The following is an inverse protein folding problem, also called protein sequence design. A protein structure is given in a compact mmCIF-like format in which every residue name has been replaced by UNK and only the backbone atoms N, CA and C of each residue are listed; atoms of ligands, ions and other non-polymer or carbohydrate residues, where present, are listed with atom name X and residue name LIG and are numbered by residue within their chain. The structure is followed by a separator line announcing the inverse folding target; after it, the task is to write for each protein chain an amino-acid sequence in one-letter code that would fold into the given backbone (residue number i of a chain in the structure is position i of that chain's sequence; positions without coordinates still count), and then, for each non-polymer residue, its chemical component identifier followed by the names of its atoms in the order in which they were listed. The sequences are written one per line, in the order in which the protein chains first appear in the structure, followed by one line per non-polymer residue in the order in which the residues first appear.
data_IF_407904368765
#
_entry.id   IF_407904368765
#
_cell.length_a   1.000
_cell.length_b   1.000
_cell.length_c   1.000
_cell.angle_alpha   90.00
_cell.angle_beta   90.00
_cell.angle_gamma   90.00
#
_symmetry.space_group_name_H-M   'P 1'
#
loop_
_entity.id
_entity.type
_entity.pdbx_description
1 polymer ?
#
# COMPACT_ATOMS: atom_id res chain seq x y z
N UNK A 1 22.69 5.11 -3.88
CA UNK A 1 22.13 4.62 -2.98
C UNK A 1 22.83 3.57 -1.89
N UNK A 2 23.07 3.79 -0.59
CA UNK A 2 23.75 2.78 0.49
C UNK A 2 23.26 1.50 0.03
N UNK A 3 24.23 0.65 0.31
CA UNK A 3 23.58 -0.95 0.39
C UNK A 3 22.62 -1.57 1.41
N UNK A 4 22.86 -1.40 2.48
CA UNK A 4 22.18 -1.51 3.39
C UNK A 4 20.64 -1.34 3.04
N UNK A 5 20.33 -0.23 2.49
CA UNK A 5 19.02 0.36 2.05
C UNK A 5 18.34 -0.18 0.98
N UNK A 6 19.30 -0.70 -0.14
CA UNK A 6 19.27 -1.56 -1.09
C UNK A 6 18.65 -2.98 -0.81
N UNK A 7 19.24 -3.73 0.10
CA UNK A 7 18.88 -4.78 0.64
C UNK A 7 18.01 -5.04 1.51
N UNK A 8 17.21 -4.19 2.15
CA UNK A 8 16.18 -3.69 2.81
C UNK A 8 14.86 -4.05 2.02
N UNK A 9 15.17 -2.86 0.82
CA UNK A 9 14.17 -2.80 -0.22
C UNK A 9 13.50 -3.83 -1.15
N UNK A 10 14.86 -4.58 -0.75
CA UNK A 10 14.58 -5.90 -1.97
C UNK A 10 14.20 -7.12 -1.38
N UNK A 11 13.98 -7.15 0.07
CA UNK A 11 13.86 -8.18 0.89
C UNK A 11 12.24 -8.16 0.58
N UNK A 12 11.68 -7.53 0.46
CA UNK A 12 10.27 -6.94 0.23
C UNK A 12 9.97 -6.52 -1.18
N UNK A 13 8.98 -7.39 -1.55
CA UNK A 13 8.72 -7.57 -2.45
C UNK A 13 7.51 -6.45 -2.92
N UNK A 14 6.57 -5.67 -1.39
CA UNK A 14 5.69 -4.92 -1.65
C UNK A 14 6.57 -3.42 -1.84
N UNK A 15 7.99 -3.09 -0.70
CA UNK A 15 9.00 -1.63 -1.02
C UNK A 15 9.59 -2.24 -2.25
N UNK A 16 9.89 -2.86 -3.04
CA UNK A 16 10.37 -2.90 -4.41
C UNK A 16 9.24 -2.59 -5.28
N UNK A 17 7.82 -3.04 -5.41
CA UNK A 17 6.58 -2.59 -6.04
C UNK A 17 6.62 -1.57 -5.61
N UNK A 18 6.36 -0.69 -4.76
CA UNK A 18 6.05 0.67 -4.26
C UNK A 18 7.08 1.45 -4.80
N UNK A 19 8.50 1.72 -4.87
CA UNK A 19 9.47 2.13 -5.03
C UNK A 19 9.32 2.03 -6.72
N UNK A 20 9.42 1.10 -7.33
CA UNK A 20 9.15 1.14 -8.75
C UNK A 20 8.15 2.03 -9.44
N UNK A 21 6.82 2.23 -8.34
CA UNK A 21 5.53 3.20 -8.76
C UNK A 21 6.10 4.40 -8.42
N UNK A 22 7.01 4.78 -7.56
CA UNK A 22 7.29 6.11 -6.55
C UNK A 22 8.74 6.15 -7.17
N UNK A 23 9.19 6.68 -8.04
CA UNK A 23 10.93 7.01 -8.10
C UNK A 23 11.29 8.45 -7.61
N UNK A 24 10.75 9.33 -7.16
CA UNK A 24 11.04 10.00 -6.43
C UNK A 24 11.90 9.75 -5.23
N UNK A 25 11.41 8.53 -5.07
CA UNK A 25 12.11 7.79 -3.35
C UNK A 25 13.50 7.60 -3.83
N UNK A 26 13.76 7.31 -5.17
CA UNK A 26 14.83 7.04 -5.11
C UNK A 26 15.92 7.75 -5.16
N UNK A 27 15.78 9.52 -5.12
CA UNK A 27 16.19 10.65 -5.44
C UNK A 27 16.46 10.94 -3.39
N UNK A 28 15.10 10.60 -2.84
CA UNK A 28 15.81 10.95 -1.35
C UNK A 28 16.62 9.90 -0.62
N UNK A 29 16.08 8.44 -1.14
CA UNK A 29 17.25 7.36 -0.47
C UNK A 29 18.62 7.53 -0.71
N UNK A 30 18.71 8.20 -2.33
CA UNK A 30 20.25 8.37 -3.01
C UNK A 30 20.56 9.78 -2.31
N UNK A 31 19.89 10.84 -1.60
CA UNK A 31 20.83 12.11 -1.18
C UNK A 31 20.79 11.73 0.40
N UNK A 32 19.65 10.87 0.90
CA UNK A 32 20.15 10.55 2.55
C UNK A 32 19.38 9.17 2.87
N UNK A 33 20.52 8.46 3.19
CA UNK A 33 19.95 6.84 3.62
C UNK A 33 18.92 6.78 4.95
N UNK A 34 18.58 7.79 5.58
CA UNK A 34 17.74 8.35 7.02
C UNK A 34 16.61 8.16 6.66
N UNK A 35 15.98 8.49 5.62
CA UNK A 35 15.33 8.83 4.64
C UNK A 35 13.84 7.63 4.50
N UNK A 36 14.56 6.35 4.73
CA UNK A 36 14.39 4.91 4.73
C UNK A 36 13.33 4.81 5.65
N UNK A 37 13.43 5.61 6.57
CA UNK A 37 12.67 5.55 7.89
C UNK A 37 11.13 6.36 7.24
N UNK A 38 11.31 6.96 6.34
CA UNK A 38 9.97 8.14 5.95
C UNK A 38 9.08 7.20 4.61
N UNK A 39 10.21 6.64 4.02
CA UNK A 39 9.85 5.56 2.70
C UNK A 39 8.88 4.72 3.48
N UNK A 40 9.37 3.78 4.62
CA UNK A 40 8.49 2.59 5.36
C UNK A 40 6.85 3.29 5.81
N UNK A 41 7.31 4.38 6.08
CA UNK A 41 6.49 5.17 7.04
C UNK A 41 4.83 5.43 5.41
N UNK A 42 5.64 5.89 4.73
CA UNK A 42 5.13 5.85 3.36
C UNK A 42 4.25 5.14 2.49
N UNK A 43 4.72 4.08 2.60
CA UNK A 43 4.31 3.07 1.96
C UNK A 43 3.37 1.97 2.99
N UNK A 44 3.59 2.08 4.08
CA UNK A 44 2.56 1.55 5.51
C UNK A 44 1.39 2.43 5.31
N UNK A 45 1.32 3.85 5.30
CA UNK A 45 0.56 4.26 5.13
C UNK A 45 -1.15 4.46 3.92
N UNK A 46 0.11 4.47 2.73
CA UNK A 46 -0.44 3.79 1.29
C UNK A 46 -1.05 2.68 1.45
N UNK A 47 -0.21 1.54 2.00
CA UNK A 47 -0.77 -0.24 2.16
C UNK A 47 -2.02 -0.26 3.06
N UNK A 48 -2.15 0.61 3.89
CA UNK A 48 -3.34 0.84 5.25
C UNK A 48 -4.27 1.11 4.35
N UNK A 49 -4.39 2.36 3.45
CA UNK A 49 -5.46 3.08 2.89
C UNK A 49 -5.74 1.87 1.57
N UNK A 50 -5.31 1.32 0.83
CA UNK A 50 -5.43 0.45 0.07
C UNK A 50 -6.43 -0.71 0.58
N UNK A 51 -5.79 -1.36 1.94
CA UNK A 51 -6.68 -1.95 2.42
C UNK A 51 -7.88 -1.72 3.01
N UNK A 52 -8.00 -0.35 3.74
CA UNK A 52 -8.91 0.03 4.01
C UNK A 52 -10.35 0.34 3.13
N UNK A 53 -9.49 0.20 1.97
CA UNK A 53 -10.61 0.97 0.40
C UNK A 53 -11.25 -0.42 0.04
N UNK A 54 -10.29 -1.46 -0.15
CA UNK A 54 -10.67 -2.80 0.33
C UNK A 54 -11.76 -3.41 0.90
N UNK A 55 -12.33 -2.97 2.31
CA UNK A 55 -12.72 -3.27 2.64
C UNK A 55 -13.98 -2.50 2.73
N UNK A 56 -14.03 -1.41 2.76
CA UNK A 56 -15.09 -0.43 2.93
C UNK A 56 -15.89 -1.01 1.57
N UNK A 57 -15.21 -1.05 0.22
CA UNK A 57 -15.46 -2.09 -0.96
C UNK A 57 -16.28 -3.08 -0.90
N UNK A 58 -16.04 -4.36 0.11
CA UNK A 58 -16.29 -5.50 0.69
C UNK A 58 -17.80 -5.18 1.50
N UNK A 59 -17.65 -4.47 2.33
CA UNK A 59 -19.15 -3.66 3.01
C UNK A 59 -19.88 -3.49 1.96
N UNK A 60 -19.78 -2.78 0.65
CA UNK A 60 -20.65 -2.08 -0.04
C UNK A 60 -21.05 -3.66 -0.58
N UNK A 61 -20.43 -4.53 -1.35
CA UNK A 61 -20.81 -5.63 -2.11
C UNK A 61 -21.84 -6.40 -0.96
N UNK A 62 -21.74 -6.46 0.18
CA UNK A 62 -22.14 -7.19 1.18
C UNK A 62 -24.13 -6.39 1.38
N UNK A 63 -23.50 -5.17 1.75
CA UNK A 63 -25.19 -4.63 1.58
C UNK A 63 -25.69 -4.98 0.38
N UNK A 64 -25.12 -4.40 -0.83
CA UNK A 64 -25.98 -4.78 -2.26
C UNK A 64 -26.45 -5.74 -2.51
N UNK A 65 -25.79 -7.28 -1.73
CA UNK A 65 -26.65 -8.80 -1.94
C UNK A 65 -27.32 -8.99 -0.68
N UNK A 66 -27.83 -8.70 0.58
CA UNK A 66 -28.44 -8.21 1.19
C UNK A 66 -29.63 -7.18 0.74
N UNK A 67 -29.18 -6.18 0.15
CA UNK A 67 -30.62 -5.49 -0.65
C UNK A 67 -31.30 -6.10 -1.46
N UNK A 68 -30.47 -7.06 -2.57
CA UNK A 68 -31.26 -7.83 -3.57
C UNK A 68 -31.89 -9.31 -2.53
N UNK A 69 -31.42 -9.96 -1.57
CA UNK A 69 -31.77 -10.92 -0.83
C UNK A 69 -32.96 -10.31 -0.64
N UNK A 70 -33.55 -9.20 0.17
CA UNK A 70 -34.55 -8.69 0.67
C UNK A 70 -35.59 -8.19 -0.12
N UNK A 71 -35.39 -7.86 -1.67
CA UNK A 71 -36.28 -7.76 -2.73
C UNK A 71 -36.65 -8.69 -3.03
N UNK A 72 -35.86 -10.19 -3.48
CA UNK A 72 -36.22 -11.51 -4.11
C UNK A 72 -37.17 -12.16 -2.87
N UNK A 73 -37.20 -11.69 -1.65
CA UNK A 73 -38.07 -12.36 -0.53
C UNK A 73 -39.09 -11.32 -0.24
N UNK A 74 -39.62 -10.34 -0.97
CA UNK A 74 -40.49 -9.73 -0.72
C UNK A 74 -41.79 -9.39 -1.87
#
# INVERSE_FOLDING_TARGET
MVKSVLDKIYSSEIYTNYLRYNPKWYIYLNQDPLTINDFEKEVKTNLKMTSSDKIANLKKQIDFINGMIKYFNS
#
